data_IF_726753406171
#
_entry.id   IF_726753406171
#
_cell.length_a   1.000
_cell.length_b   1.000
_cell.length_c   1.000
_cell.angle_alpha   90.00
_cell.angle_beta   90.00
_cell.angle_gamma   90.00
#
_symmetry.space_group_name_H-M   'P 1'
#
loop_
_entity.id
_entity.type
_entity.pdbx_description
1 polymer ?
#
# COMPACT_ATOMS: atom_id res chain seq x y z
N UNK A 1 0.67 -11.95 -9.93
CA UNK A 1 2.01 -12.34 -9.98
C UNK A 1 1.86 -13.01 -11.94
N UNK A 2 1.29 -14.30 -11.25
CA UNK A 2 1.23 -15.22 -12.56
C UNK A 2 1.10 -14.57 -13.97
N UNK A 3 0.30 -13.94 -13.71
CA UNK A 3 -0.46 -13.21 -14.90
C UNK A 3 0.19 -12.96 -15.65
N UNK A 4 1.66 -11.73 -15.12
CA UNK A 4 2.87 -10.88 -15.89
C UNK A 4 3.46 -12.08 -16.25
N UNK A 5 3.80 -13.00 -15.09
CA UNK A 5 5.06 -13.99 -15.66
C UNK A 5 5.26 -14.56 -16.86
N UNK A 6 3.71 -15.01 -17.31
CA UNK A 6 3.10 -15.84 -18.07
C UNK A 6 3.06 -14.61 -19.39
N UNK A 7 2.62 -13.61 -18.79
CA UNK A 7 3.12 -12.57 -20.22
C UNK A 7 4.42 -12.83 -20.61
N UNK A 8 5.22 -12.85 -19.94
CA UNK A 8 6.57 -13.26 -20.50
C UNK A 8 7.22 -14.18 -21.16
N UNK A 9 6.22 -15.38 -20.72
CA UNK A 9 6.37 -16.66 -20.78
C UNK A 9 6.17 -16.57 -22.30
N UNK A 10 5.19 -15.71 -22.62
CA UNK A 10 4.33 -15.70 -24.31
C UNK A 10 4.97 -14.74 -25.08
N UNK A 11 6.10 -14.22 -24.46
CA UNK A 11 6.66 -13.19 -25.59
C UNK A 11 5.81 -12.07 -25.87
N UNK A 12 4.67 -12.08 -25.28
CA UNK A 12 3.39 -10.42 -24.94
C UNK A 12 4.41 -9.49 -25.56
N UNK A 13 3.76 -8.76 -26.06
CA UNK A 13 4.80 -7.50 -26.43
C UNK A 13 4.66 -6.36 -25.45
N UNK A 14 5.84 -5.81 -25.09
CA UNK A 14 6.68 -5.23 -24.44
C UNK A 14 5.68 -4.56 -23.32
N UNK A 15 5.11 -3.84 -24.16
CA UNK A 15 4.16 -1.97 -23.95
C UNK A 15 2.67 -2.96 -23.19
N UNK A 16 2.19 -3.97 -23.58
CA UNK A 16 1.40 -4.61 -22.79
C UNK A 16 1.61 -5.12 -21.77
N UNK A 17 2.75 -5.86 -21.55
CA UNK A 17 3.35 -6.37 -20.14
C UNK A 17 3.68 -5.05 -18.96
N UNK A 18 3.49 -3.59 -19.71
CA UNK A 18 4.68 -2.38 -18.87
C UNK A 18 2.83 -2.03 -18.52
N UNK A 19 1.83 -2.01 -19.63
CA UNK A 19 0.37 -1.61 -19.09
C UNK A 19 -0.27 -2.56 -17.67
N UNK A 20 -0.08 -3.81 -18.20
CA UNK A 20 -0.37 -4.58 -17.07
C UNK A 20 0.10 -4.64 -15.37
N UNK A 21 1.60 -4.29 -15.37
CA UNK A 21 2.27 -4.22 -14.60
C UNK A 21 2.18 -2.57 -14.14
N UNK A 22 1.21 -1.60 -14.79
CA UNK A 22 0.90 -0.47 -14.12
C UNK A 22 -0.37 -0.58 -13.47
N UNK A 23 -1.06 -1.05 -13.83
CA UNK A 23 -2.51 -1.51 -14.04
C UNK A 23 -2.50 -2.07 -12.03
N UNK A 24 -1.26 -3.71 -12.10
CA UNK A 24 -1.57 -3.80 -10.78
C UNK A 24 -0.66 -3.16 -9.75
N UNK A 25 -0.13 -2.44 -10.26
CA UNK A 25 0.69 -0.90 -9.16
C UNK A 25 -0.06 -0.38 -8.61
N UNK A 26 -1.30 0.37 -9.70
CA UNK A 26 -2.43 1.02 -9.03
C UNK A 26 -3.74 0.56 -7.98
N UNK A 27 -3.40 -1.08 -8.22
CA UNK A 27 -4.61 -1.43 -7.57
C UNK A 27 -3.78 -1.86 -6.35
N UNK A 28 -2.95 -2.39 -5.79
CA UNK A 28 -1.95 -2.76 -5.01
C UNK A 28 -2.02 -0.84 -4.29
N UNK A 29 -1.63 0.17 -4.82
CA UNK A 29 -1.66 1.26 -3.80
C UNK A 29 -3.17 1.32 -3.27
N UNK A 30 -3.95 1.42 -4.23
CA UNK A 30 -5.55 1.50 -3.43
C UNK A 30 -5.73 0.34 -2.10
N UNK A 31 -5.17 -0.77 -2.58
CA UNK A 31 -5.62 -1.61 -0.92
C UNK A 31 -4.56 -0.83 -0.12
N UNK A 32 -3.49 -0.34 -0.26
CA UNK A 32 -2.33 -0.11 0.42
C UNK A 32 -3.36 1.05 1.26
N UNK A 33 -3.77 2.46 0.62
CA UNK A 33 -4.22 3.18 1.34
C UNK A 33 -5.72 2.23 2.32
N UNK A 34 -6.57 1.68 1.86
CA UNK A 34 -7.23 1.34 2.32
C UNK A 34 -6.67 0.27 4.03
N UNK A 35 -5.80 -0.41 3.85
CA UNK A 35 -5.19 -0.54 5.36
C UNK A 35 -4.55 0.47 5.96
N UNK A 36 -4.18 1.81 5.60
CA UNK A 36 -3.87 2.86 6.11
C UNK A 36 -5.01 3.37 6.62
N UNK A 37 -6.24 3.71 6.21
CA UNK A 37 -7.08 3.89 6.70
C UNK A 37 -7.90 2.97 8.00
N UNK A 38 -7.84 1.78 7.48
CA UNK A 38 -8.48 1.00 8.44
C UNK A 38 -7.33 1.11 9.64
N UNK A 39 -6.12 1.28 9.99
CA UNK A 39 -5.05 1.45 10.63
C UNK A 39 -5.05 2.79 11.46
N UNK A 40 -5.66 3.89 11.01
CA UNK A 40 -5.99 5.16 11.38
C UNK A 40 -7.34 5.14 11.84
N UNK A 41 -8.49 4.54 11.88
CA UNK A 41 -9.49 3.80 12.57
C UNK A 41 -9.69 3.34 13.79
N UNK A 42 -8.56 1.84 13.79
CA UNK A 42 -8.59 1.35 14.53
C UNK A 42 -7.53 1.82 16.07
N UNK A 43 -6.25 1.55 15.04
CA UNK A 43 -5.06 1.58 16.17
C UNK A 43 -4.60 2.31 16.84
N UNK A 44 -4.69 3.35 15.71
CA UNK A 44 -4.62 4.78 16.47
C UNK A 44 -5.63 6.21 16.87
N UNK A 45 -6.65 5.43 16.69
CA UNK A 45 -7.70 6.24 17.29
C UNK A 45 -8.05 5.53 18.66
N UNK A 46 -8.22 3.82 18.81
CA UNK A 46 -7.80 3.74 19.89
C UNK A 46 -6.83 3.77 20.83
N UNK A 47 -5.49 3.85 20.66
CA UNK A 47 -4.41 4.09 21.11
C UNK A 47 -4.80 5.84 21.74
N UNK A 48 -4.91 6.31 20.85
CA UNK A 48 -5.10 8.11 21.24
C UNK A 48 -6.05 7.99 22.17
N UNK A 49 -7.75 7.09 22.54
CA UNK A 49 -8.41 7.21 23.21
C UNK A 49 -7.81 6.65 24.72
N UNK A 50 -6.57 6.03 24.68
CA UNK A 50 -6.36 5.70 26.24
C UNK A 50 -5.16 6.19 26.72
N UNK A 51 -4.31 6.66 25.75
CA UNK A 51 -3.28 7.84 26.00
C UNK A 51 -2.67 8.27 25.12
N UNK A 52 -2.38 9.85 25.15
CA UNK A 52 -1.69 10.71 24.10
C UNK A 52 -0.32 10.56 23.71
N UNK A 53 0.16 9.49 24.44
CA UNK A 53 1.72 8.95 23.95
C UNK A 53 1.53 7.80 23.32
N UNK A 54 0.81 7.47 23.57
CA UNK A 54 0.26 5.96 22.47
C UNK A 54 -0.25 5.99 21.21
N UNK A 55 -1.04 7.75 21.51
CA UNK A 55 -1.50 7.74 19.80
C UNK A 55 -0.73 8.12 19.46
N UNK A 56 0.33 9.23 19.91
CA UNK A 56 1.56 10.21 18.78
C UNK A 56 2.18 8.78 18.27
N UNK A 57 2.80 7.82 19.08
CA UNK A 57 3.50 6.41 18.95
C UNK A 57 3.05 6.11 17.38
N UNK A 58 2.08 5.60 17.69
CA UNK A 58 0.77 5.16 16.48
C UNK A 58 0.74 6.24 15.25
N UNK A 59 0.51 7.13 15.08
CA UNK A 59 0.69 8.49 14.10
C UNK A 59 2.72 8.38 13.27
N UNK A 60 2.89 8.38 14.24
CA UNK A 60 5.02 8.63 13.68
C UNK A 60 4.45 7.01 12.57
N UNK A 61 4.10 5.77 13.57
CA UNK A 61 4.23 4.33 12.53
C UNK A 61 3.38 4.67 11.12
N UNK A 62 2.36 5.11 11.41
CA UNK A 62 1.66 5.30 10.23
C UNK A 62 2.40 6.38 9.35
N UNK A 63 2.95 7.62 9.65
CA UNK A 63 3.59 8.29 8.92
C UNK A 63 4.86 7.81 8.29
N UNK A 64 5.61 7.15 9.14
CA UNK A 64 6.65 6.24 8.32
C UNK A 64 6.22 5.25 7.16
N UNK A 65 5.13 4.34 7.59
CA UNK A 65 4.37 3.44 6.31
C UNK A 65 3.97 4.44 5.08
N UNK A 66 3.17 5.27 5.44
CA UNK A 66 2.82 6.22 4.46
C UNK A 66 4.25 6.95 3.52
N UNK A 67 5.17 7.04 4.39
CA UNK A 67 6.50 7.84 3.45
C UNK A 67 6.93 6.72 2.79
N UNK A 68 7.20 5.24 3.05
CA UNK A 68 7.33 4.72 2.36
C UNK A 68 6.63 4.21 0.95
N UNK A 69 5.23 4.01 1.14
CA UNK A 69 4.85 3.92 -0.39
C UNK A 69 4.63 5.21 -0.80
N UNK A 70 4.53 6.32 -0.69
CA UNK A 70 4.94 7.65 -1.89
C UNK A 70 5.76 7.49 -2.58
N UNK A 71 7.26 6.49 -1.92
CA UNK A 71 8.39 6.65 -2.30
C UNK A 71 8.64 5.50 -3.07
N UNK A 72 7.37 4.39 -3.38
CA UNK A 72 7.65 3.55 -4.17
C UNK A 72 6.96 3.69 -6.24
#
# INVERSE_FOLDING_TARGET
MRGIARMVDEDVYCIDVLTQIAAVTKALQAVSIGLVEDHLGHCVVDAARRDPEEGAAKVREASDAIARLVRS
#
